data_IF_936525237389
#
_entry.id   IF_936525237389
#
_cell.length_a   1.000
_cell.length_b   1.000
_cell.length_c   1.000
_cell.angle_alpha   90.00
_cell.angle_beta   90.00
_cell.angle_gamma   90.00
#
_symmetry.space_group_name_H-M   'P 1'
#
loop_
_entity.id
_entity.type
_entity.pdbx_description
1 polymer ?
#
# COMPACT_ATOMS: atom_id res chain seq x y z
N UNK A 1 -8.30 -10.40 59.22
CA UNK A 1 -7.75 -10.42 58.61
C UNK A 1 -8.61 -10.16 57.12
N UNK A 2 -8.97 -8.62 57.24
CA UNK A 2 -9.61 -7.83 56.26
C UNK A 2 -8.74 -7.40 54.78
N UNK A 3 -8.82 -7.83 53.80
CA UNK A 3 -8.48 -7.63 52.57
C UNK A 3 -7.67 -6.03 52.25
N UNK A 4 -6.44 -5.72 52.48
CA UNK A 4 -6.12 -4.51 52.14
C UNK A 4 -6.73 -3.52 50.90
N UNK A 5 -6.94 -2.73 50.93
CA UNK A 5 -7.05 -1.31 50.13
C UNK A 5 -6.43 -0.84 49.47
N UNK A 6 -6.28 -1.38 48.26
CA UNK A 6 -5.25 -0.94 47.44
C UNK A 6 -5.85 0.54 47.07
N UNK A 7 -5.19 1.46 46.87
CA UNK A 7 -5.54 2.90 46.19
C UNK A 7 -5.76 2.98 44.96
N UNK A 8 -7.17 3.64 44.47
CA UNK A 8 -7.26 3.91 42.80
C UNK A 8 -6.42 4.83 41.91
N UNK A 9 -5.26 5.51 42.60
CA UNK A 9 -4.44 6.31 42.05
C UNK A 9 -3.25 5.76 41.00
N UNK A 10 -3.30 4.23 41.37
CA UNK A 10 -2.65 3.92 40.19
C UNK A 10 -3.01 3.44 38.77
N UNK A 11 -4.06 3.54 38.30
CA UNK A 11 -4.68 3.36 36.99
C UNK A 11 -4.72 4.52 36.47
N UNK A 12 -4.06 5.62 36.55
CA UNK A 12 -3.59 7.06 35.68
C UNK A 12 -1.89 6.97 35.08
N UNK A 13 -2.08 5.60 34.78
CA UNK A 13 -0.38 5.77 34.09
C UNK A 13 -0.29 6.13 33.00
N UNK A 14 -0.18 7.59 32.49
CA UNK A 14 0.77 8.64 31.86
C UNK A 14 0.17 7.95 30.76
N UNK A 15 -0.51 8.67 29.76
CA UNK A 15 -0.71 9.01 28.01
C UNK A 15 -0.92 10.38 28.07
N UNK A 16 0.28 11.02 28.43
CA UNK A 16 0.55 12.42 27.79
C UNK A 16 -0.12 12.87 26.14
N UNK A 17 -0.33 13.71 25.87
CA UNK A 17 -1.08 14.19 25.30
C UNK A 17 0.22 14.31 23.26
N UNK A 18 0.02 12.61 23.65
CA UNK A 18 0.98 12.29 21.75
C UNK A 18 -0.31 12.00 21.06
N UNK A 19 0.24 12.41 19.54
CA UNK A 19 -0.69 12.06 18.27
C UNK A 19 -1.08 10.97 18.51
N UNK A 20 -1.98 10.62 18.58
CA UNK A 20 -2.73 8.88 17.98
C UNK A 20 -3.10 8.70 17.03
N UNK A 21 -2.34 7.44 16.14
CA UNK A 21 -2.89 7.45 15.12
C UNK A 21 -3.53 6.00 14.72
N UNK A 22 -4.72 6.60 13.82
CA UNK A 22 -5.28 5.39 13.97
C UNK A 22 -6.08 5.23 12.78
N UNK A 23 -5.63 3.66 12.23
CA UNK A 23 -6.11 3.37 10.64
C UNK A 23 -7.59 1.85 10.51
N UNK A 24 -7.99 2.68 10.04
CA UNK A 24 -9.27 2.09 9.47
C UNK A 24 -9.04 0.74 8.66
N UNK A 25 -8.95 -0.38 8.49
CA UNK A 25 -8.92 -1.12 7.29
C UNK A 25 -9.97 -2.06 7.04
N UNK A 26 -10.66 -1.30 5.32
CA UNK A 26 -11.40 -2.08 5.03
C UNK A 26 -11.15 -2.47 3.93
N UNK A 27 -12.36 -3.07 2.88
CA UNK A 27 -12.11 -3.51 1.85
C UNK A 27 -12.91 -4.66 1.47
N UNK A 28 -12.36 -4.98 0.45
CA UNK A 28 -13.47 -6.46 -0.22
C UNK A 28 -12.89 -7.38 0.79
N UNK A 29 -14.08 -8.89 0.35
CA UNK A 29 -13.43 -9.57 0.98
C UNK A 29 -12.52 -10.45 0.36
N UNK A 30 -11.57 -11.23 0.70
CA UNK A 30 -10.67 -11.83 -0.20
C UNK A 30 -9.45 -10.58 -0.22
N UNK A 31 -9.45 -9.78 0.05
CA UNK A 31 -8.50 -8.65 -0.53
C UNK A 31 -7.67 -8.77 0.18
N UNK A 32 -7.01 -9.21 0.94
CA UNK A 32 -6.19 -9.04 2.08
C UNK A 32 -5.48 -8.09 3.29
N UNK A 33 -7.24 -8.10 3.71
CA UNK A 33 -7.03 -7.52 4.55
C UNK A 33 -6.78 -7.91 6.18
N UNK A 34 -7.08 -9.03 6.26
CA UNK A 34 -6.43 -9.78 7.47
C UNK A 34 -4.80 -9.85 7.39
N UNK A 35 -4.37 -10.01 5.89
CA UNK A 35 -2.45 -10.22 6.12
C UNK A 35 -2.49 -8.58 6.41
N UNK A 36 -2.91 -7.67 6.06
CA UNK A 36 -2.42 -6.23 6.06
C UNK A 36 -2.77 -5.82 7.95
N UNK A 37 -3.75 -6.28 8.29
CA UNK A 37 -4.10 -6.06 10.28
C UNK A 37 -2.63 -7.06 10.76
N UNK A 38 -2.08 -7.94 10.69
CA UNK A 38 -1.33 -8.91 10.91
C UNK A 38 -0.18 -8.21 10.59
N UNK A 39 0.43 -7.31 9.32
CA UNK A 39 1.55 -6.65 9.38
C UNK A 39 1.27 -5.57 10.20
N UNK A 40 0.66 -4.75 10.10
CA UNK A 40 0.49 -3.94 11.02
C UNK A 40 0.54 -3.81 12.55
N UNK A 41 -0.21 -5.44 13.28
CA UNK A 41 0.32 -6.07 14.26
C UNK A 41 1.73 -6.06 14.78
N UNK A 42 2.02 -6.69 13.82
CA UNK A 42 4.13 -6.85 13.45
C UNK A 42 5.01 -5.15 13.73
N UNK A 43 3.83 -4.32 13.26
CA UNK A 43 5.05 -3.28 13.08
C UNK A 43 4.32 -2.96 14.65
N UNK A 44 3.74 -3.27 15.45
CA UNK A 44 3.39 -2.68 16.78
C UNK A 44 2.09 -2.10 17.17
N UNK A 45 1.27 -1.85 16.05
CA UNK A 45 -0.16 -1.29 15.87
C UNK A 45 -1.08 -2.07 17.01
N UNK A 46 -1.87 -1.72 17.83
CA UNK A 46 -2.67 -2.73 19.07
C UNK A 46 -3.84 -2.60 17.69
N UNK A 47 -3.97 -3.93 17.64
CA UNK A 47 -5.32 -4.86 16.06
C UNK A 47 -6.06 -4.89 17.22
N UNK A 48 -7.28 -4.48 16.35
CA UNK A 48 -8.94 -5.19 16.79
C UNK A 48 -9.39 -5.39 15.10
N UNK A 49 -9.92 -6.97 15.09
CA UNK A 49 -10.70 -7.00 14.04
C UNK A 49 -12.01 -7.33 14.23
N UNK A 50 -12.62 -6.61 13.28
CA UNK A 50 -14.48 -6.71 13.38
C UNK A 50 -15.02 -6.15 14.61
N UNK A 51 -14.67 -5.13 15.04
CA UNK A 51 -15.50 -4.71 16.13
C UNK A 51 -16.95 -4.15 16.03
N UNK A 52 -18.08 -4.19 16.55
CA UNK A 52 -19.38 -3.19 16.42
C UNK A 52 -18.88 -1.78 16.22
N UNK A 53 -19.35 -1.17 15.30
CA UNK A 53 -19.26 0.21 14.67
C UNK A 53 -19.10 1.25 16.28
N UNK A 54 -20.59 1.11 16.94
CA UNK A 54 -20.53 1.71 18.28
C UNK A 54 -19.65 1.85 19.28
N UNK A 55 -18.33 0.87 19.22
CA UNK A 55 -17.26 0.76 20.06
C UNK A 55 -16.06 1.35 19.49
N UNK A 56 -16.25 2.04 17.87
CA UNK A 56 -15.12 2.49 17.71
C UNK A 56 -14.76 3.60 18.41
N UNK A 57 -15.60 4.81 18.96
CA UNK A 57 -15.17 5.95 19.84
C UNK A 57 -14.24 5.20 21.16
N UNK A 58 -15.45 4.70 21.94
CA UNK A 58 -14.31 3.74 23.27
C UNK A 58 -13.28 3.19 22.80
N UNK A 59 -12.88 2.11 21.97
CA UNK A 59 -11.55 1.64 21.81
C UNK A 59 -10.48 2.47 20.71
N UNK A 60 -10.85 3.95 20.03
CA UNK A 60 -9.54 4.71 20.09
C UNK A 60 -9.63 5.64 21.04
N UNK A 61 -10.23 5.66 22.27
CA UNK A 61 -9.88 6.32 23.51
C UNK A 61 -9.36 5.87 24.58
N UNK A 62 -9.35 4.13 24.61
CA UNK A 62 -8.69 3.53 25.44
C UNK A 62 -7.06 2.37 24.68
N UNK A 63 -7.70 2.61 23.98
CA UNK A 63 -6.49 2.24 22.85
C UNK A 63 -5.13 2.54 23.02
N UNK A 64 -4.00 2.26 22.69
CA UNK A 64 -2.55 2.64 22.41
C UNK A 64 -2.28 3.62 21.52
N UNK A 65 -1.33 4.15 21.50
CA UNK A 65 -0.90 5.20 20.23
C UNK A 65 -1.32 5.37 18.45
N UNK A 66 -1.06 4.37 18.17
CA UNK A 66 -0.95 3.36 17.02
C UNK A 66 -2.03 1.92 17.17
N UNK A 67 -3.15 2.30 16.75
CA UNK A 67 -4.58 1.75 16.45
C UNK A 67 -4.81 1.52 15.24
N UNK A 68 -4.92 0.31 15.02
CA UNK A 68 -5.67 -0.58 13.33
C UNK A 68 -6.97 -1.31 13.80
N UNK A 69 -7.98 -0.90 13.29
CA UNK A 69 -9.36 -1.14 13.19
C UNK A 69 -9.62 -1.74 11.65
N UNK A 70 -9.92 -3.08 11.89
CA UNK A 70 -10.34 -3.72 10.57
C UNK A 70 -11.71 -3.75 11.00
N UNK A 71 -12.59 -3.04 9.55
CA UNK A 71 -13.92 -2.99 9.59
C UNK A 71 -14.62 -3.80 8.04
N UNK A 72 -15.28 -4.52 8.23
CA UNK A 72 -16.08 -5.44 6.91
C UNK A 72 -17.52 -5.37 7.37
N UNK A 73 -18.02 -5.83 6.15
CA UNK A 73 -19.14 -6.15 5.77
C UNK A 73 -20.23 -7.26 6.84
N UNK A 74 -19.16 -7.70 8.12
CA UNK A 74 -19.59 -8.42 8.79
C UNK A 74 -19.60 -7.34 10.20
N UNK A 75 -19.30 -6.18 10.13
CA UNK A 75 -19.33 -5.49 11.44
C UNK A 75 -20.62 -5.62 11.51
N UNK A 76 -21.12 -5.61 13.15
CA UNK A 76 -22.14 -5.66 13.28
C UNK A 76 -22.42 -3.61 13.55
N UNK A 77 -24.28 -3.68 12.57
CA UNK A 77 -24.36 -2.63 12.40
C UNK A 77 -23.47 -1.66 11.42
N UNK A 78 -22.78 -2.07 10.28
CA UNK A 78 -22.33 -1.68 9.03
C UNK A 78 -23.15 -1.47 8.15
N UNK A 79 -22.70 0.17 8.00
CA UNK A 79 -22.87 0.78 6.70
C UNK A 79 -22.17 1.68 6.48
N UNK A 80 -21.97 2.00 5.14
CA UNK A 80 -20.80 2.40 4.99
C UNK A 80 -20.70 4.23 5.56
N UNK A 81 -22.31 4.90 5.08
CA UNK A 81 -22.43 6.03 5.53
C UNK A 81 -21.90 6.32 6.82
N UNK A 82 -22.08 5.47 8.06
CA UNK A 82 -22.00 5.12 9.64
C UNK A 82 -20.45 4.97 9.49
N UNK A 83 -20.22 4.42 9.12
CA UNK A 83 -18.23 4.21 9.21
C UNK A 83 -17.65 5.66 9.09
N UNK A 84 -17.79 6.41 7.93
CA UNK A 84 -17.50 7.86 7.26
C UNK A 84 -18.06 8.81 8.55
N UNK A 85 -19.13 8.70 9.20
CA UNK A 85 -19.87 9.50 10.02
C UNK A 85 -18.68 9.49 11.55
N UNK A 86 -18.54 7.74 11.60
CA UNK A 86 -17.80 7.18 12.95
C UNK A 86 -16.33 8.14 12.22
N UNK A 87 -16.06 7.88 11.68
CA UNK A 87 -14.90 8.50 11.44
C UNK A 87 -14.16 9.82 11.60
N UNK A 88 -15.00 11.00 10.90
CA UNK A 88 -15.57 11.79 11.36
C UNK A 88 -15.87 12.52 12.72
N UNK A 89 -16.19 11.78 13.47
CA UNK A 89 -15.91 12.26 15.22
C UNK A 89 -14.62 11.62 15.74
N UNK A 90 -13.82 10.89 14.95
CA UNK A 90 -12.56 10.29 15.56
C UNK A 90 -11.67 11.43 15.53
N UNK A 91 -11.63 11.69 14.33
CA UNK A 91 -10.88 12.76 13.14
C UNK A 91 -11.41 14.19 14.35
N UNK A 92 -12.43 14.43 14.72
CA UNK A 92 -12.76 15.67 15.56
C UNK A 92 -12.04 15.61 17.05
N UNK A 93 -11.43 14.32 17.40
CA UNK A 93 -10.58 14.03 19.02
C UNK A 93 -9.33 14.66 18.81
N UNK A 94 -8.93 15.66 19.48
CA UNK A 94 -7.83 16.29 19.90
C UNK A 94 -6.20 15.26 19.84
N UNK A 95 -5.66 15.67 19.17
CA UNK A 95 -4.67 14.78 18.86
C UNK A 95 -4.98 13.40 18.09
N UNK A 96 -5.69 12.71 17.08
CA UNK A 96 -6.13 11.78 16.46
C UNK A 96 -5.97 12.50 15.09
N UNK A 97 -5.17 11.22 14.36
CA UNK A 97 -5.04 11.33 13.50
C UNK A 97 -5.62 9.75 12.73
N UNK A 98 -6.34 10.04 12.00
CA UNK A 98 -6.97 9.24 11.30
C UNK A 98 -7.48 8.74 9.83
N UNK A 99 -6.96 7.48 9.68
CA UNK A 99 -6.91 7.74 8.03
C UNK A 99 -7.42 6.16 7.60
N UNK A 100 -8.37 6.30 6.67
CA UNK A 100 -8.84 4.62 6.08
C UNK A 100 -8.11 4.43 4.55
N UNK A 101 -7.69 2.94 4.71
CA UNK A 101 -6.92 2.13 4.16
C UNK A 101 -7.94 1.20 3.46
N UNK A 102 -8.36 1.13 2.30
CA UNK A 102 -8.69 0.26 1.23
C UNK A 102 -8.27 -0.57 0.68
N UNK A 103 -8.81 -2.07 0.90
CA UNK A 103 -8.21 -3.20 -0.04
C UNK A 103 -8.79 -3.21 -0.88
N UNK A 104 -8.99 -3.35 -2.30
CA UNK A 104 -9.35 -4.48 -3.29
C UNK A 104 -8.73 -5.01 -4.42
N UNK A 105 -8.84 -6.14 -5.11
CA UNK A 105 -8.62 -6.52 -6.31
C UNK A 105 -9.86 -6.99 -6.79
N UNK A 106 -9.63 -7.00 -8.33
CA UNK A 106 -10.25 -7.32 -9.83
C UNK A 106 -11.21 -8.81 -9.16
N UNK A 107 -12.48 -8.81 -9.56
CA UNK A 107 -13.61 -9.84 -9.17
C UNK A 107 -13.11 -11.20 -9.31
N UNK A 108 -12.41 -11.46 -10.31
CA UNK A 108 -11.66 -12.45 -11.13
C UNK A 108 -10.79 -13.33 -9.89
N UNK A 109 -9.64 -12.16 -9.32
CA UNK A 109 -8.89 -12.46 -8.16
C UNK A 109 -9.29 -13.20 -7.13
N UNK A 110 -10.76 -12.34 -6.86
CA UNK A 110 -11.23 -12.63 -5.61
C UNK A 110 -11.84 -14.02 -5.20
N UNK A 111 -12.44 -14.20 -6.74
CA UNK A 111 -13.20 -15.41 -7.01
C UNK A 111 -12.27 -16.77 -7.24
N UNK A 112 -11.00 -16.22 -7.75
CA UNK A 112 -10.09 -17.32 -7.15
C UNK A 112 -9.46 -17.60 -6.01
N UNK A 113 -9.37 -16.74 -5.06
CA UNK A 113 -8.95 -16.70 -3.47
C UNK A 113 -9.94 -17.34 -2.84
N UNK A 114 -11.49 -17.27 -3.06
CA UNK A 114 -12.41 -18.09 -1.67
C UNK A 114 -12.98 -19.35 -2.81
N UNK A 115 -12.09 -19.35 -3.72
CA UNK A 115 -12.25 -21.06 -4.40
C UNK A 115 -10.83 -22.05 -3.63
N UNK A 116 -9.57 -21.18 -3.92
CA UNK A 116 -8.69 -21.81 -3.19
C UNK A 116 -8.27 -21.27 -1.64
N UNK A 117 -9.11 -20.83 -0.96
CA UNK A 117 -9.42 -20.94 0.32
C UNK A 117 -10.79 -21.73 1.09
N UNK A 118 -11.70 -21.45 0.44
CA UNK A 118 -12.56 -22.74 0.84
C UNK A 118 -13.76 -21.54 1.04
N UNK A 119 -13.49 -20.59 1.78
CA UNK A 119 -14.09 -19.49 2.50
C UNK A 119 -15.49 -19.52 2.13
N UNK A 120 -16.54 -19.23 2.92
CA UNK A 120 -17.78 -18.87 2.62
C UNK A 120 -17.66 -16.80 2.40
N UNK A 121 -18.48 -16.69 0.61
CA UNK A 121 -18.06 -15.27 0.96
C UNK A 121 -19.49 -14.65 2.17
N UNK A 122 -19.03 -13.19 2.92
CA UNK A 122 -19.90 -12.70 3.55
C UNK A 122 -21.10 -12.84 3.30
N UNK A 123 -21.68 -11.76 2.04
CA UNK A 123 -22.81 -11.91 1.64
C UNK A 123 -23.66 -12.70 0.78
N UNK A 124 -22.74 -13.87 0.59
CA UNK A 124 -23.78 -15.21 -0.05
C UNK A 124 -24.05 -16.27 0.89
N UNK A 125 -25.53 -16.67 1.19
CA UNK A 125 -26.04 -17.24 1.78
C UNK A 125 -26.02 -19.22 1.16
N UNK A 126 -26.20 -18.39 0.03
CA UNK A 126 -26.94 -19.56 -1.21
C UNK A 126 -26.11 -19.31 -2.68
N UNK A 127 -25.47 -19.90 -3.29
CA UNK A 127 -25.64 -19.26 -4.73
C UNK A 127 -24.14 -19.01 -5.26
N UNK A 128 -23.98 -18.25 -6.22
CA UNK A 128 -22.64 -18.29 -7.06
C UNK A 128 -21.63 -17.12 -6.21
N UNK A 129 -20.91 -17.10 -5.78
CA UNK A 129 -19.71 -15.85 -4.93
C UNK A 129 -19.92 -14.66 -6.15
N UNK A 130 -19.74 -14.34 -6.97
CA UNK A 130 -19.59 -13.61 -8.16
C UNK A 130 -20.22 -11.88 -7.63
N UNK A 131 -21.74 -12.20 -7.85
CA UNK A 131 -23.49 -11.57 -7.43
C UNK A 131 -22.98 -11.04 -6.32
N UNK A 132 -22.00 -11.60 -5.24
CA UNK A 132 -21.87 -11.52 -3.40
C UNK A 132 -20.25 -10.10 -3.64
N UNK A 133 -20.11 -10.78 -4.67
CA UNK A 133 -18.41 -9.56 -4.72
C UNK A 133 -19.17 -8.24 -5.13
N UNK A 134 -19.80 -8.51 -6.61
CA UNK A 134 -20.59 -7.00 -6.92
C UNK A 134 -21.20 -6.74 -6.04
N UNK A 135 -22.03 -6.97 -5.59
CA UNK A 135 -22.50 -6.17 -4.29
C UNK A 135 -21.96 -5.96 -3.19
N UNK A 136 -21.37 -6.36 -2.69
CA UNK A 136 -19.78 -5.62 -1.57
C UNK A 136 -19.18 -5.10 -2.12
N UNK A 137 -18.52 -4.51 -3.33
CA UNK A 137 -18.19 -3.37 -4.10
C UNK A 137 -19.25 -2.51 -4.61
N UNK A 138 -20.83 -2.80 -4.74
CA UNK A 138 -21.34 -1.56 -4.44
C UNK A 138 -21.53 -0.73 -2.88
N UNK A 139 -21.68 -1.75 -1.85
CA UNK A 139 -22.02 -1.38 -0.63
C UNK A 139 -20.61 -0.47 -0.15
N UNK A 140 -19.56 -0.99 -0.08
CA UNK A 140 -17.94 -0.44 -0.16
C UNK A 140 -17.77 0.78 -0.90
N UNK A 141 -18.69 1.02 -1.85
CA UNK A 141 -18.05 2.36 -2.51
C UNK A 141 -18.38 3.36 -2.38
N UNK A 142 -18.93 3.92 -0.73
CA UNK A 142 -18.84 5.32 -0.50
C UNK A 142 -17.61 5.07 0.77
N UNK A 143 -16.97 4.23 0.82
CA UNK A 143 -15.48 4.04 1.69
C UNK A 143 -14.86 3.90 1.08
N UNK A 144 -14.61 3.41 -0.28
CA UNK A 144 -13.72 3.48 -1.06
C UNK A 144 -13.06 5.09 -1.86
N UNK A 145 -14.32 5.74 -1.82
CA UNK A 145 -14.05 7.00 -2.56
C UNK A 145 -13.52 7.81 -1.66
N UNK A 146 -13.97 7.61 0.03
CA UNK A 146 -13.13 8.34 0.98
C UNK A 146 -12.19 8.00 1.43
N UNK A 147 -11.46 7.22 0.71
CA UNK A 147 -9.89 6.17 1.41
C UNK A 147 -8.96 7.18 0.95
N UNK A 148 -8.30 7.01 2.33
CA UNK A 148 -7.30 7.74 2.09
C UNK A 148 -5.83 7.16 0.92
N UNK A 149 -5.86 5.33 1.46
CA UNK A 149 -5.23 5.20 0.49
C UNK A 149 -5.84 3.67 -0.08
N UNK A 150 -5.65 3.36 -1.14
CA UNK A 150 -6.62 2.07 -1.94
C UNK A 150 -4.94 1.13 -2.52
N UNK A 151 -5.32 0.36 -2.21
CA UNK A 151 -4.00 -0.66 -2.14
C UNK A 151 -4.86 -1.68 -3.37
N UNK A 152 -4.66 -1.93 -4.32
CA UNK A 152 -4.85 -3.29 -5.20
C UNK A 152 -3.59 -4.09 -5.43
N UNK A 153 -4.25 -5.37 -4.64
CA UNK A 153 -3.72 -6.26 -4.28
C UNK A 153 -4.03 -7.45 -5.55
N UNK A 154 -4.78 -7.41 -6.84
CA UNK A 154 -4.55 -8.13 -7.89
C UNK A 154 -3.70 -8.95 -8.33
N UNK A 155 -2.54 -7.99 -8.54
CA UNK A 155 -1.37 -8.51 -9.06
C UNK A 155 0.07 -8.87 -7.74
N UNK A 156 -0.40 -8.42 -6.41
CA UNK A 156 0.28 -8.41 -5.26
C UNK A 156 0.65 -9.68 -4.41
N UNK A 157 1.30 -11.02 -4.54
CA UNK A 157 1.84 -11.68 -3.93
C UNK A 157 2.24 -11.23 -2.41
N UNK A 158 1.62 -12.17 -1.08
CA UNK A 158 1.58 -12.08 0.15
C UNK A 158 3.29 -11.18 0.58
N UNK A 159 3.93 -11.67 0.32
CA UNK A 159 5.33 -10.88 0.40
C UNK A 159 5.57 -9.49 0.21
N UNK A 160 5.10 -9.12 -0.75
CA UNK A 160 5.27 -7.77 -1.60
C UNK A 160 3.99 -7.04 -1.02
N UNK A 161 2.94 -7.44 -0.54
CA UNK A 161 2.07 -6.87 0.10
C UNK A 161 2.61 -6.60 1.33
N UNK A 162 3.15 -7.50 2.33
CA UNK A 162 3.79 -7.16 3.21
C UNK A 162 4.69 -5.96 2.95
N UNK A 163 5.47 -5.78 2.30
CA UNK A 163 6.50 -5.19 2.29
C UNK A 163 6.24 -3.69 1.71
N UNK A 164 4.94 -3.58 1.20
CA UNK A 164 4.02 -2.60 1.03
C UNK A 164 3.77 -1.81 2.22
N UNK A 165 3.39 -2.13 2.96
CA UNK A 165 2.48 -1.93 4.12
C UNK A 165 3.46 -2.07 5.37
N UNK A 166 4.48 -2.57 5.40
CA UNK A 166 5.80 -2.35 6.30
C UNK A 166 6.62 -1.12 5.64
N UNK A 167 6.32 -0.71 4.35
CA UNK A 167 7.01 0.30 3.75
C UNK A 167 6.47 1.77 4.08
N UNK A 168 4.66 1.43 4.03
CA UNK A 168 3.91 2.87 4.15
C UNK A 168 3.61 2.70 5.73
N UNK A 169 3.45 1.90 6.69
CA UNK A 169 3.29 1.74 8.04
C UNK A 169 4.43 1.64 9.07
N UNK A 170 5.26 1.47 8.50
CA UNK A 170 6.67 1.67 9.75
C UNK A 170 7.26 2.03 10.55
N UNK A 171 7.77 2.07 11.08
CA UNK A 171 8.41 3.49 11.91
C UNK A 171 9.45 4.52 11.58
N UNK A 172 9.60 4.52 10.30
CA UNK A 172 10.37 5.20 9.47
C UNK A 172 9.54 6.50 9.55
N UNK A 173 8.58 7.32 9.86
CA UNK A 173 8.34 8.31 9.95
C UNK A 173 8.77 9.46 9.86
N UNK A 174 9.43 9.62 10.54
CA UNK A 174 11.27 10.39 10.56
C UNK A 174 12.14 10.50 9.69
N UNK A 175 12.21 9.48 8.49
CA UNK A 175 13.29 9.21 7.58
C UNK A 175 12.96 10.34 6.47
N UNK A 176 11.72 11.13 6.36
CA UNK A 176 11.59 12.20 5.51
C UNK A 176 10.10 11.28 4.15
N UNK A 177 10.04 11.64 3.09
CA UNK A 177 9.38 11.14 2.46
C UNK A 177 9.52 10.08 1.70
N UNK A 178 8.53 8.97 1.86
CA UNK A 178 8.70 7.57 1.69
C UNK A 178 8.47 7.30 -0.14
N UNK A 179 9.29 6.86 -0.72
CA UNK A 179 8.90 6.56 -2.09
C UNK A 179 8.81 5.56 -2.93
N UNK A 180 7.77 4.70 -3.41
CA UNK A 180 6.92 3.27 -4.29
C UNK A 180 7.53 3.56 -5.85
N UNK A 181 8.84 3.19 -6.47
CA UNK A 181 8.95 3.10 -7.54
C UNK A 181 7.95 2.17 -8.00
N UNK A 182 6.97 1.82 -9.44
CA UNK A 182 6.52 0.72 -9.50
C UNK A 182 6.10 1.17 -10.78
N UNK A 183 6.86 -0.54 -11.45
CA UNK A 183 6.39 -0.69 -12.70
C UNK A 183 5.14 -1.58 -13.49
N UNK A 184 4.24 -1.40 -13.69
CA UNK A 184 3.26 -1.95 -14.38
C UNK A 184 2.69 -2.16 -15.82
N UNK A 185 1.57 -3.04 -16.03
CA UNK A 185 1.26 -3.26 -17.42
C UNK A 185 -0.20 -2.65 -17.47
N UNK A 186 -0.27 -1.81 -18.23
CA UNK A 186 -1.20 -1.33 -18.42
C UNK A 186 -2.94 -2.43 -19.20
N UNK A 187 -2.71 -3.52 -19.35
CA UNK A 187 -4.04 -4.46 -19.67
C UNK A 187 -4.12 -4.70 -17.97
N UNK A 188 -3.72 -5.00 -17.08
CA UNK A 188 -3.82 -4.69 -15.79
C UNK A 188 -4.66 -3.95 -14.93
N UNK A 189 -4.14 -2.43 -15.62
CA UNK A 189 -4.58 -1.20 -15.07
C UNK A 189 -4.18 -0.67 -14.53
N UNK A 190 -4.55 0.72 -13.98
CA UNK A 190 -3.17 1.46 -13.12
C UNK A 190 -3.52 1.14 -12.02
N UNK A 191 -2.24 1.53 -11.32
CA UNK A 191 -2.04 1.01 -9.82
C UNK A 191 -2.93 2.04 -9.11
N UNK A 192 -3.93 1.74 -8.20
CA UNK A 192 -4.66 2.67 -7.95
C UNK A 192 -4.07 3.79 -6.37
N UNK A 193 -2.79 2.92 -6.38
CA UNK A 193 -2.17 3.64 -4.78
C UNK A 193 -1.00 4.16 -5.84
N UNK A 194 -1.12 4.48 -7.08
CA UNK A 194 -0.15 5.74 -7.81
C UNK A 194 -0.64 7.19 -7.85
N UNK A 195 0.45 7.92 -7.45
CA UNK A 195 0.13 9.78 -6.97
C UNK A 195 0.91 10.01 -8.25
N UNK A 196 1.46 9.59 -9.43
CA UNK A 196 2.28 9.86 -10.43
C UNK A 196 2.30 8.62 -11.58
N UNK A 197 1.27 8.50 -12.22
CA UNK A 197 2.13 7.47 -13.84
C UNK A 197 1.85 8.12 -14.78
N UNK A 198 3.33 6.88 -15.59
CA UNK A 198 4.23 7.54 -16.56
C UNK A 198 3.73 6.74 -17.86
N UNK A 199 3.58 6.70 -19.00
CA UNK A 199 3.19 5.73 -19.93
C UNK A 199 4.26 5.87 -21.13
N UNK A 200 5.50 4.50 -20.58
CA UNK A 200 6.63 3.83 -21.81
C UNK A 200 6.10 3.47 -22.97
N UNK A 201 4.95 3.41 -23.43
CA UNK A 201 4.67 2.31 -24.43
C UNK A 201 4.87 2.58 -25.98
N UNK A 202 5.35 4.29 -26.05
CA UNK A 202 5.81 4.33 -27.48
C UNK A 202 7.62 3.96 -27.20
N UNK A 203 8.23 3.94 -26.42
CA UNK A 203 9.53 3.57 -26.27
C UNK A 203 9.62 2.15 -26.78
N UNK A 204 10.84 1.83 -28.16
CA UNK A 204 10.94 0.81 -28.25
C UNK A 204 10.98 -0.44 -27.87
N UNK A 205 10.12 -1.38 -28.82
CA UNK A 205 9.53 -2.27 -27.76
C UNK A 205 10.48 -3.94 -28.15
N UNK A 206 11.17 -3.77 -26.63
CA UNK A 206 11.46 -5.35 -26.88
C UNK A 206 11.52 -6.63 -26.90
N UNK A 207 9.99 -6.65 -26.91
CA UNK A 207 9.36 -7.89 -27.72
C UNK A 207 9.14 -8.73 -28.94
N UNK A 208 9.69 -7.78 -29.97
CA UNK A 208 9.93 -7.86 -31.54
C UNK A 208 11.26 -8.10 -31.58
N UNK A 209 12.05 -8.57 -30.40
CA UNK A 209 13.09 -8.74 -30.88
C UNK A 209 13.27 -10.47 -29.76
N UNK A 210 13.13 -11.47 -30.91
CA UNK A 210 13.13 -13.08 -30.18
C UNK A 210 14.75 -13.12 -29.19
N UNK A 211 15.45 -12.89 -29.22
CA UNK A 211 16.75 -13.08 -28.35
C UNK A 211 16.36 -11.92 -26.83
N UNK A 212 15.72 -10.50 -26.68
CA UNK A 212 15.13 -9.87 -25.68
C UNK A 212 13.53 -10.16 -25.03
N UNK A 213 12.68 -10.67 -25.99
CA UNK A 213 11.74 -10.80 -25.66
C UNK A 213 11.62 -11.81 -23.94
N UNK A 214 12.51 -12.84 -23.73
CA UNK A 214 12.20 -13.56 -22.60
C UNK A 214 13.18 -13.14 -21.33
N UNK A 215 13.90 -11.75 -21.63
CA UNK A 215 14.49 -10.72 -20.82
C UNK A 215 13.52 -10.19 -19.75
N UNK A 216 14.17 -9.53 -19.10
CA UNK A 216 13.25 -8.16 -18.67
C UNK A 216 14.03 -6.85 -18.32
N UNK A 217 13.33 -6.13 -17.92
CA UNK A 217 14.47 -4.37 -17.63
C UNK A 217 15.07 -3.87 -17.16
N UNK A 218 15.45 -5.64 -15.87
CA UNK A 218 16.99 -5.52 -15.10
C UNK A 218 17.56 -6.19 -15.83
N UNK A 219 17.73 -6.55 -17.36
CA UNK A 219 18.88 -6.95 -18.09
C UNK A 219 19.16 -6.28 -18.75
N UNK A 220 20.83 -6.11 -18.77
CA UNK A 220 21.35 -4.95 -19.36
C UNK A 220 21.31 -5.15 -20.74
N UNK A 221 21.24 -6.36 -21.62
CA UNK A 221 20.83 -5.86 -23.18
C UNK A 221 19.53 -5.45 -23.43
N UNK A 222 18.59 -5.48 -22.64
CA UNK A 222 16.72 -5.01 -22.62
C UNK A 222 17.02 -3.58 -22.54
N UNK A 223 17.90 -3.14 -21.38
CA UNK A 223 18.22 -1.93 -20.87
C UNK A 223 18.70 -1.42 -22.43
N UNK A 224 20.22 -1.75 -22.95
CA UNK A 224 20.57 -0.82 -23.72
C UNK A 224 19.50 -0.25 -25.13
N UNK A 225 18.93 -1.50 -25.17
CA UNK A 225 17.84 -1.76 -26.63
C UNK A 225 16.99 -0.47 -26.17
N UNK A 226 16.07 -0.53 -25.16
CA UNK A 226 15.28 0.34 -24.89
C UNK A 226 15.78 1.98 -25.23
N UNK A 227 17.05 2.35 -24.13
CA UNK A 227 17.84 3.59 -24.52
C UNK A 227 18.68 4.22 -25.90
N UNK A 228 18.24 3.10 -26.75
CA UNK A 228 18.38 3.33 -28.29
C UNK A 228 17.05 3.92 -29.01
N UNK A 229 16.05 3.99 -27.95
CA UNK A 229 15.10 4.44 -28.69
C UNK A 229 15.45 5.94 -28.97
N UNK A 230 15.00 6.91 -29.99
CA UNK A 230 16.01 8.48 -29.76
C UNK A 230 14.59 9.23 -29.01
N UNK A 231 13.50 9.01 -28.70
CA UNK A 231 13.07 9.90 -27.28
C UNK A 231 13.36 9.47 -26.22
N UNK A 232 14.05 8.39 -25.99
CA UNK A 232 14.57 7.53 -24.55
C UNK A 232 14.85 8.75 -23.56
N UNK A 233 16.26 9.55 -24.54
CA UNK A 233 16.44 10.43 -23.42
C UNK A 233 15.98 11.61 -22.83
N UNK A 234 15.29 12.03 -23.76
CA UNK A 234 14.06 13.75 -23.39
C UNK A 234 12.92 12.94 -22.52
N UNK A 235 12.54 12.04 -23.16
CA UNK A 235 11.49 11.56 -22.18
C UNK A 235 11.69 11.22 -20.45
N UNK A 236 13.31 10.27 -20.34
CA UNK A 236 13.18 10.29 -19.20
C UNK A 236 14.07 11.52 -18.39
N UNK A 237 14.90 12.28 -19.05
CA UNK A 237 15.00 13.66 -18.52
C UNK A 237 13.99 13.90 -17.82
N UNK A 238 12.89 14.61 -18.99
CA UNK A 238 11.77 15.40 -18.31
C UNK A 238 11.30 14.64 -17.25
N UNK A 239 10.95 13.13 -17.43
CA UNK A 239 10.79 12.69 -15.79
C UNK A 239 10.98 12.87 -14.58
N UNK A 240 12.93 12.09 -15.03
CA UNK A 240 13.51 12.57 -13.93
C UNK A 240 13.30 13.84 -13.28
N UNK A 241 13.86 15.13 -14.30
CA UNK A 241 13.48 16.48 -13.88
C UNK A 241 12.37 16.91 -12.84
N UNK A 242 11.40 16.57 -13.53
CA UNK A 242 9.93 16.59 -12.80
C UNK A 242 9.53 16.41 -11.44
N UNK A 243 10.45 15.07 -11.27
CA UNK A 243 10.33 14.30 -10.03
C UNK A 243 11.27 14.30 -9.19
N UNK A 244 12.17 15.45 -9.33
CA UNK A 244 13.48 15.95 -8.55
C UNK A 244 12.48 17.29 -8.51
N UNK A 245 11.96 18.19 -9.02
CA UNK A 245 10.91 19.22 -8.85
C UNK A 245 9.98 18.57 -7.20
N UNK A 246 8.97 17.81 -7.86
CA UNK A 246 7.86 17.51 -6.94
C UNK A 246 7.75 16.75 -5.58
N UNK A 247 9.04 15.86 -5.54
CA UNK A 247 9.59 14.92 -4.48
C UNK A 247 9.60 15.57 -3.86
N UNK A 248 10.18 16.90 -3.25
CA UNK A 248 10.87 17.71 -2.39
C UNK A 248 9.20 18.49 -2.42
N UNK A 249 8.73 18.92 -2.61
CA UNK A 249 7.25 19.21 -2.61
C UNK A 249 6.48 18.68 -1.93
N UNK A 250 6.22 17.44 -2.39
CA UNK A 250 5.77 16.85 -1.10
C UNK A 250 5.83 16.77 0.29
N UNK A 251 7.37 16.85 0.21
CA UNK A 251 7.86 16.81 1.62
C UNK A 251 7.42 18.18 2.34
N UNK A 252 7.46 18.80 2.12
CA UNK A 252 7.00 20.38 2.29
C UNK A 252 5.41 20.05 2.74
N UNK A 253 5.00 19.83 1.83
CA UNK A 253 3.14 19.18 2.03
C UNK A 253 2.81 18.80 3.08
N UNK A 254 3.63 18.03 3.69
CA UNK A 254 3.93 16.53 4.66
C UNK A 254 3.11 15.76 4.09
N UNK A 255 3.12 15.07 3.06
CA UNK A 255 3.17 13.86 2.39
C UNK A 255 4.18 13.23 2.96
N UNK A 256 3.77 12.03 3.43
CA UNK A 256 4.59 10.81 3.75
C UNK A 256 5.05 9.87 2.93
N UNK A 257 3.90 9.56 1.80
CA UNK A 257 4.44 8.40 0.37
C UNK A 257 3.85 8.97 -0.24
N UNK A 258 4.68 8.78 -1.19
CA UNK A 258 4.24 8.79 -2.88
C UNK A 258 4.57 7.59 -3.59
N UNK A 259 3.94 7.43 -4.25
CA UNK A 259 3.91 6.04 -5.67
C UNK A 259 4.01 6.83 -6.86
N UNK A 260 5.33 6.18 -7.53
CA UNK A 260 5.50 6.76 -8.78
C UNK A 260 5.53 5.56 -9.43
N UNK A 261 4.44 5.49 -10.36
CA UNK A 261 4.59 4.26 -11.46
C UNK A 261 4.81 4.44 -13.11
N UNK A 262 5.39 3.50 -13.62
CA UNK A 262 5.46 3.48 -15.06
C UNK A 262 4.72 2.21 -15.83
N UNK A 263 3.81 2.67 -16.89
CA UNK A 263 3.49 1.72 -17.62
C UNK A 263 4.35 1.49 -18.57
N UNK A 264 4.15 0.12 -19.25
CA UNK A 264 4.10 -0.47 -20.69
C UNK A 264 3.25 -1.77 -21.14
N UNK A 265 2.95 -1.85 -22.07
CA UNK A 265 1.83 -3.21 -22.60
C UNK A 265 2.03 -4.37 -21.62
N UNK A 266 3.44 -5.12 -21.01
CA UNK A 266 3.46 -6.24 -20.56
C UNK A 266 4.04 -5.99 -19.06
N UNK A 267 4.33 -4.52 -18.87
CA UNK A 267 4.98 -4.54 -16.99
C UNK A 267 6.39 -5.28 -16.97
N UNK A 268 6.98 -5.87 -18.01
CA UNK A 268 7.99 -6.75 -18.45
C UNK A 268 9.34 -5.99 -18.36
N UNK A 269 9.43 -5.13 -19.65
CA UNK A 269 10.70 -4.74 -20.06
C UNK A 269 10.84 -2.69 -19.79
N UNK A 270 10.45 -2.15 -20.74
CA UNK A 270 10.22 -0.75 -21.08
C UNK A 270 9.83 0.04 -19.69
N UNK A 271 8.99 -0.14 -18.84
CA UNK A 271 8.19 0.25 -17.59
C UNK A 271 9.18 -0.58 -16.22
N UNK A 272 10.11 -1.21 -16.28
CA UNK A 272 11.23 -2.01 -15.52
C UNK A 272 12.21 -1.40 -15.72
N UNK A 273 12.65 -1.30 -17.03
CA UNK A 273 13.79 -0.13 -17.45
C UNK A 273 13.84 1.19 -16.67
N UNK A 274 12.81 2.09 -16.89
CA UNK A 274 12.42 3.39 -16.87
C UNK A 274 12.38 3.51 -14.91
N UNK A 275 11.68 2.40 -14.39
CA UNK A 275 12.17 2.48 -12.91
C UNK A 275 13.05 2.28 -12.30
N UNK A 276 13.81 1.21 -12.55
CA UNK A 276 15.29 1.28 -12.35
C UNK A 276 16.40 1.98 -12.19
N UNK A 277 16.43 2.94 -13.47
CA UNK A 277 16.94 3.89 -13.92
C UNK A 277 16.84 5.02 -13.12
N UNK A 278 15.52 5.39 -12.45
CA UNK A 278 14.81 6.73 -11.89
C UNK A 278 15.42 5.84 -10.62
N UNK A 279 15.17 5.02 -9.70
CA UNK A 279 15.74 4.56 -8.71
C UNK A 279 17.55 4.37 -8.35
N UNK A 280 18.27 4.44 -9.24
CA UNK A 280 19.60 4.68 -9.75
C UNK A 280 19.89 6.04 -9.42
N UNK A 281 18.71 7.06 -9.95
CA UNK A 281 19.21 8.46 -10.13
C UNK A 281 18.84 9.08 -9.08
N UNK A 282 17.41 9.39 -8.42
CA UNK A 282 16.35 10.05 -7.73
C UNK A 282 17.40 10.45 -6.27
N UNK A 283 18.14 8.85 -5.54
CA UNK A 283 18.68 9.18 -4.38
C UNK A 283 19.92 10.02 -4.35
N UNK A 284 19.89 10.70 -5.57
CA UNK A 284 21.27 11.29 -5.73
C UNK A 284 21.02 13.04 -6.11
N UNK A 285 19.49 12.75 -6.81
CA UNK A 285 18.92 14.37 -6.61
C UNK A 285 17.83 14.88 -5.62
N UNK A 286 17.75 14.08 -5.23
CA UNK A 286 16.16 14.47 -4.34
C UNK A 286 16.32 13.73 -2.56
N UNK A 287 16.00 14.69 -2.09
CA UNK A 287 16.07 14.51 -0.38
C UNK A 287 14.98 13.73 -0.16
N UNK A 288 14.90 12.51 -0.79
CA UNK A 288 14.17 11.37 -0.14
C UNK A 288 14.22 10.61 0.98
N UNK A 289 13.36 10.05 1.43
CA UNK A 289 13.80 9.03 1.96
C UNK A 289 13.90 7.78 1.55
N UNK A 290 13.26 6.76 3.19
CA UNK A 290 12.81 5.40 2.56
C UNK A 290 12.35 5.30 0.67
N UNK A 291 13.26 4.53 -0.22
CA UNK A 291 12.80 4.46 -1.47
C UNK A 291 12.50 2.50 -1.72
N UNK A 292 11.10 2.43 -1.98
CA UNK A 292 11.27 1.06 -2.40
C UNK A 292 11.10 1.11 -3.78
N UNK A 293 11.28 -0.12 -4.72
CA UNK A 293 11.05 -0.56 -6.19
C UNK A 293 10.05 -1.42 -6.07
N UNK A 294 9.46 -1.86 -7.15
CA UNK A 294 7.62 -2.53 -7.28
C UNK A 294 7.99 -3.22 -8.69
N UNK A 295 8.00 -4.36 -8.79
CA UNK A 295 7.75 -5.00 -10.28
C UNK A 295 5.99 -5.74 -10.33
N UNK A 296 4.86 -5.31 -10.41
CA UNK A 296 4.09 -6.23 -10.07
C UNK A 296 3.80 -7.50 -11.27
N UNK A 297 4.14 -7.50 -12.83
CA UNK A 297 4.35 -8.47 -13.33
C UNK A 297 5.72 -9.35 -13.23
N UNK A 298 6.32 -9.11 -12.55
CA UNK A 298 7.38 -9.79 -12.39
C UNK A 298 7.08 -10.76 -10.79
N UNK A 299 6.31 -9.96 -10.05
CA UNK A 299 5.90 -10.27 -8.67
C UNK A 299 4.86 -11.82 -9.30
N UNK A 300 4.11 -11.42 -10.20
CA UNK A 300 3.12 -12.66 -10.63
C UNK A 300 3.50 -13.68 -11.64
N UNK A 301 5.19 -13.38 -11.82
CA UNK A 301 6.11 -14.76 -12.39
C UNK A 301 6.84 -15.56 -11.39
N UNK A 302 6.96 -15.09 -10.08
CA UNK A 302 7.70 -15.27 -9.27
C UNK A 302 9.12 -14.99 -9.38
N UNK A 303 9.35 -13.80 -10.19
CA UNK A 303 10.49 -13.09 -10.26
C UNK A 303 10.92 -12.29 -8.87
N UNK A 304 12.23 -12.25 -8.52
CA UNK A 304 12.27 -11.15 -8.08
C UNK A 304 11.86 -9.65 -7.83
N UNK A 305 11.11 -9.16 -7.68
CA UNK A 305 10.06 -8.04 -7.43
C UNK A 305 10.32 -7.08 -7.15
N UNK A 306 10.86 -6.58 -5.84
CA UNK A 306 11.04 -5.97 -5.14
C UNK A 306 12.18 -5.26 -5.11
N UNK A 307 13.00 -4.55 -4.40
CA UNK A 307 13.79 -4.28 -3.59
C UNK A 307 13.83 -2.86 -3.01
N UNK A 308 14.75 -2.69 -2.10
CA UNK A 308 15.47 -1.21 -1.38
C UNK A 308 16.12 -0.48 -2.60
N UNK A 309 16.22 0.55 -3.01
CA UNK A 309 16.91 1.57 -3.55
C UNK A 309 17.53 2.44 -2.31
N UNK A 310 16.34 3.05 -1.43
CA UNK A 310 17.19 3.47 -0.44
C UNK A 310 16.69 2.65 0.74
N UNK A 311 17.07 1.81 1.96
CA UNK A 311 16.54 1.00 3.10
C UNK A 311 16.66 2.20 3.66
N UNK A 312 15.43 1.86 5.00
CA UNK A 312 15.33 3.07 5.48
C UNK A 312 16.40 2.68 6.73
N UNK A 313 16.35 3.54 7.16
CA UNK A 313 17.93 3.71 8.71
C UNK A 313 17.67 3.12 9.67
N UNK A 314 16.09 2.12 9.99
CA UNK A 314 16.35 1.09 10.94
C UNK A 314 17.27 -0.06 10.13
N UNK A 315 16.96 -0.83 8.89
CA UNK A 315 17.43 -1.59 8.40
C UNK A 315 18.68 -1.48 7.94
N UNK A 316 19.36 -0.14 7.96
CA UNK A 316 20.92 0.04 7.30
C UNK A 316 21.82 -0.56 8.10
N UNK A 317 21.68 -0.81 9.90
CA UNK A 317 22.27 -1.31 10.29
C UNK A 317 22.50 -3.06 10.52
N UNK A 318 21.61 -3.59 9.80
CA UNK A 318 21.63 -5.08 9.80
C UNK A 318 22.53 -6.14 8.67
N UNK A 319 23.07 -5.22 7.82
CA UNK A 319 23.95 -6.22 6.66
C UNK A 319 25.46 -5.66 6.74
N UNK A 320 25.75 -5.68 7.74
CA UNK A 320 27.62 -5.95 7.87
C UNK A 320 28.00 -7.14 8.39
N UNK A 321 26.96 -8.06 8.23
CA UNK A 321 27.37 -9.68 8.99
C UNK A 321 27.25 -10.62 8.16
N UNK A 322 27.25 -10.84 6.97
CA UNK A 322 27.64 -12.40 6.06
C UNK A 322 28.31 -12.27 4.99
#
# INVERSE_FOLDING_TARGET
MTPANIPESELSAGYGPGSRQILIVTGLSGAGKSSILRVLEDLGHEVVDNPPLHLLEALAARGGSRLAIGIDVRSRGFEASRVLEEMDRLKALPGSQVQLLYATAEPEILLRRFTATRRRHPLVTSGTILPGIEQETRLLAPLRAHADFVIDTSDLPAPELRQLIETRFGSGAEDGLTVALMSFAYPSGLPREADMVFDARFLRNPHYDPTLQPMTGLDQAVVQHVKQDPAYPAFFNHVHGLLDLVLPRFVEEGKKYATIAVGCSGGRHRSVTIIEELARLLPKTAPVGPMMVLHRELARKGLSSWRWAVPPHNLSGQDKSA
#
